data_IF_605913522280
#
_entry.id   IF_605913522280
#
_cell.length_a   1.000
_cell.length_b   1.000
_cell.length_c   1.000
_cell.angle_alpha   90.00
_cell.angle_beta   90.00
_cell.angle_gamma   90.00
#
_symmetry.space_group_name_H-M   'P 1'
#
loop_
_entity.id
_entity.type
_entity.pdbx_description
1 polymer ?
#
# COMPACT_ATOMS: atom_id res chain seq x y z
N UNK A 1 -42.70 -57.13 -12.86
CA UNK A 1 -43.21 -56.26 -11.56
C UNK A 1 -42.91 -54.86 -11.69
N UNK A 2 -43.20 -53.77 -12.29
CA UNK A 2 -44.58 -52.97 -12.19
C UNK A 2 -43.46 -51.56 -11.54
N UNK A 3 -43.12 -50.44 -12.00
CA UNK A 3 -43.57 -49.60 -12.24
C UNK A 3 -44.04 -48.58 -10.94
N UNK A 4 -43.30 -47.57 -10.65
CA UNK A 4 -44.08 -46.13 -10.34
C UNK A 4 -43.05 -45.13 -9.70
N UNK A 5 -42.70 -44.30 -10.77
CA UNK A 5 -43.19 -42.84 -10.90
C UNK A 5 -43.35 -41.88 -9.62
N UNK A 6 -43.11 -40.63 -9.89
CA UNK A 6 -43.43 -39.14 -8.92
C UNK A 6 -42.05 -38.78 -8.20
N UNK A 7 -42.43 -37.97 -7.98
CA UNK A 7 -42.29 -36.12 -8.24
C UNK A 7 -41.25 -35.16 -8.09
N UNK A 8 -40.93 -34.36 -8.94
CA UNK A 8 -41.83 -32.93 -9.09
C UNK A 8 -41.28 -32.70 -7.60
N UNK A 9 -40.57 -30.94 -7.34
CA UNK A 9 -40.84 -30.16 -6.86
C UNK A 9 -39.85 -28.83 -7.01
N UNK A 10 -40.20 -28.01 -7.26
CA UNK A 10 -39.93 -26.82 -7.88
C UNK A 10 -39.92 -25.61 -6.58
N UNK A 11 -38.86 -25.37 -6.13
CA UNK A 11 -38.80 -24.12 -5.28
C UNK A 11 -38.41 -22.62 -6.13
N UNK A 12 -39.41 -22.00 -6.26
CA UNK A 12 -39.92 -21.00 -6.33
C UNK A 12 -40.54 -20.23 -5.40
N UNK A 13 -39.76 -18.96 -5.25
CA UNK A 13 -40.38 -18.19 -3.98
C UNK A 13 -39.38 -17.48 -3.13
N UNK A 14 -39.21 -16.50 -2.95
CA UNK A 14 -39.73 -15.33 -2.98
C UNK A 14 -38.52 -13.62 -3.10
N UNK A 15 -38.75 -12.77 -4.14
CA UNK A 15 -37.70 -11.95 -3.91
C UNK A 15 -38.60 -10.96 -3.33
N UNK A 16 -38.54 -9.53 -2.53
CA UNK A 16 -39.31 -8.75 -2.61
C UNK A 16 -38.68 -7.81 -3.50
N UNK A 17 -39.79 -7.03 -4.66
CA UNK A 17 -39.30 -5.92 -5.47
C UNK A 17 -39.55 -4.97 -4.58
N UNK A 18 -38.56 -3.66 -5.53
CA UNK A 18 -38.44 -2.31 -5.41
C UNK A 18 -38.86 -1.94 -6.65
N UNK A 19 -39.84 -1.51 -7.29
CA UNK A 19 -39.49 -0.93 -8.70
C UNK A 19 -39.06 0.51 -8.73
N UNK A 20 -38.50 1.35 -9.02
CA UNK A 20 -38.22 2.15 -10.04
C UNK A 20 -38.38 3.84 -9.06
N UNK A 21 -37.89 4.63 -9.36
CA UNK A 21 -37.63 5.73 -9.72
C UNK A 21 -36.64 6.16 -10.70
N UNK A 22 -37.02 6.14 -11.90
CA UNK A 22 -35.93 6.93 -13.28
C UNK A 22 -35.80 8.46 -13.01
N UNK A 23 -35.49 9.25 -12.88
CA UNK A 23 -35.61 10.55 -12.75
C UNK A 23 -34.46 10.56 -14.13
N UNK A 24 -35.12 11.27 -15.11
CA UNK A 24 -34.07 11.65 -16.39
C UNK A 24 -34.61 13.37 -16.59
N UNK A 25 -33.76 14.11 -16.66
CA UNK A 25 -33.74 15.31 -17.68
C UNK A 25 -33.03 15.89 -16.59
N UNK A 26 -31.82 16.47 -17.52
CA UNK A 26 -31.53 17.85 -18.20
C UNK A 26 -32.23 18.64 -17.12
N UNK A 27 -30.75 19.56 -16.34
CA UNK A 27 -31.07 20.76 -15.68
C UNK A 27 -29.99 21.16 -14.95
N UNK A 28 -28.73 20.88 -14.98
CA UNK A 28 -27.68 21.83 -14.48
C UNK A 28 -26.78 22.83 -15.23
N UNK A 29 -27.08 23.81 -14.98
CA UNK A 29 -26.92 25.31 -15.48
C UNK A 29 -24.84 25.20 -15.43
N UNK A 30 -23.97 25.01 -16.50
CA UNK A 30 -22.59 25.64 -16.13
C UNK A 30 -22.86 27.03 -16.40
N UNK A 31 -22.63 27.37 -14.73
CA UNK A 31 -21.89 28.99 -14.51
C UNK A 31 -21.14 28.76 -12.83
N UNK A 32 -20.52 29.72 -12.99
CA UNK A 32 -19.87 29.67 -11.34
C UNK A 32 -19.25 28.83 -10.28
N UNK A 33 -17.99 28.42 -10.18
CA UNK A 33 -16.78 29.45 -10.06
C UNK A 33 -16.90 30.68 -9.03
N UNK A 34 -16.27 30.60 -8.37
CA UNK A 34 -16.09 31.68 -7.27
C UNK A 34 -16.81 31.89 -6.10
N UNK A 35 -16.18 32.27 -4.98
CA UNK A 35 -17.19 33.12 -3.44
C UNK A 35 -17.70 32.19 -2.59
N UNK A 36 -16.89 31.14 -1.95
CA UNK A 36 -17.13 31.09 -0.82
C UNK A 36 -16.75 32.55 -0.10
N UNK A 37 -17.65 33.51 0.38
CA UNK A 37 -17.61 34.44 1.36
C UNK A 37 -18.99 35.05 1.57
N UNK A 38 -18.77 35.03 3.01
CA UNK A 38 -19.51 36.12 4.54
C UNK A 38 -20.33 35.10 4.73
N UNK A 39 -19.19 35.27 6.57
CA UNK A 39 -20.09 34.67 7.56
C UNK A 39 -18.90 36.18 8.82
N UNK A 40 -19.58 36.85 9.36
CA UNK A 40 -19.12 37.67 10.16
C UNK A 40 -18.50 38.61 10.29
N UNK A 41 -18.56 40.01 10.16
CA UNK A 41 -17.85 40.52 10.61
C UNK A 41 -17.71 40.70 11.98
N UNK A 42 -16.04 41.21 12.00
CA UNK A 42 -15.42 42.12 13.44
C UNK A 42 -14.18 42.64 13.05
N UNK A 43 -14.52 43.86 12.83
CA UNK A 43 -12.73 44.63 12.51
C UNK A 43 -12.33 44.74 14.05
N UNK A 44 -11.27 44.05 14.27
CA UNK A 44 -10.42 44.50 15.16
C UNK A 44 -8.87 44.95 14.16
N UNK A 45 -8.55 46.32 14.38
CA UNK A 45 -7.18 46.34 13.83
C UNK A 45 -6.45 46.65 14.88
N UNK A 46 -5.46 45.67 14.36
CA UNK A 46 -4.11 45.74 15.31
C UNK A 46 -3.01 46.08 13.99
N UNK A 47 -2.67 47.11 13.80
CA UNK A 47 -1.57 47.74 13.19
C UNK A 47 -0.21 46.50 13.02
N UNK A 48 -0.66 45.43 12.42
CA UNK A 48 1.20 44.93 12.01
C UNK A 48 1.71 44.70 10.95
N UNK A 49 2.22 45.67 10.07
CA UNK A 49 2.88 45.13 8.40
C UNK A 49 3.49 44.04 8.67
N UNK A 50 2.43 42.43 8.37
CA UNK A 50 2.84 41.46 8.21
C UNK A 50 3.05 41.31 6.96
N UNK A 51 4.29 41.36 6.50
CA UNK A 51 4.86 41.04 4.50
C UNK A 51 4.29 39.65 4.52
N UNK A 52 2.83 39.91 3.68
CA UNK A 52 3.03 38.28 3.70
C UNK A 52 3.42 37.94 2.07
N UNK A 53 4.51 37.42 3.05
CA UNK A 53 5.56 36.51 1.65
C UNK A 53 5.55 35.29 2.19
N UNK A 54 4.73 34.20 2.36
CA UNK A 54 4.78 33.45 2.20
C UNK A 54 3.29 31.79 2.17
N UNK A 55 2.37 32.65 1.55
CA UNK A 55 1.49 31.20 1.22
C UNK A 55 2.09 29.94 0.66
N UNK A 56 2.55 29.24 1.68
CA UNK A 56 3.60 28.36 1.51
C UNK A 56 2.82 27.05 0.27
N UNK A 57 3.66 27.18 -0.62
CA UNK A 57 2.97 26.28 -2.19
C UNK A 57 2.69 24.89 -1.37
N UNK A 58 1.41 24.53 -1.67
CA UNK A 58 0.74 23.48 -1.21
C UNK A 58 1.69 22.25 -2.14
N UNK A 59 2.51 21.74 -1.58
CA UNK A 59 3.59 20.99 -2.03
C UNK A 59 2.76 19.45 -2.91
N UNK A 60 2.43 19.55 -3.78
CA UNK A 60 1.56 18.70 -4.48
C UNK A 60 2.28 17.50 -4.95
N UNK A 61 1.68 16.67 -4.61
CA UNK A 61 2.23 15.17 -4.11
C UNK A 61 2.75 14.85 -6.04
N UNK A 62 4.31 14.07 -5.86
CA UNK A 62 4.87 13.87 -6.77
C UNK A 62 4.41 12.95 -7.82
N UNK A 63 4.39 13.19 -9.31
CA UNK A 63 4.35 11.96 -10.42
C UNK A 63 4.89 10.78 -10.42
N UNK A 64 4.29 10.07 -10.77
CA UNK A 64 4.89 8.46 -10.21
C UNK A 64 5.59 7.49 -11.70
N UNK A 65 5.64 8.92 -12.73
CA UNK A 65 5.44 7.86 -14.01
C UNK A 65 6.68 7.21 -13.97
N UNK A 66 8.15 7.78 -13.47
CA UNK A 66 9.68 7.14 -13.18
C UNK A 66 9.48 6.45 -12.54
N UNK A 67 8.96 6.46 -11.47
CA UNK A 67 8.72 5.13 -10.36
C UNK A 67 9.09 3.91 -10.84
N UNK A 68 10.01 3.20 -10.04
CA UNK A 68 9.93 1.62 -9.94
C UNK A 68 8.74 0.75 -9.38
N UNK A 69 9.13 -0.14 -9.66
CA UNK A 69 7.53 -1.07 -9.11
C UNK A 69 7.42 -1.25 -7.74
N UNK A 70 6.19 -0.88 -7.32
CA UNK A 70 6.29 -1.67 -5.24
C UNK A 70 5.30 -2.53 -5.11
N UNK A 71 5.78 -3.38 -4.48
CA UNK A 71 4.15 -4.33 -4.55
C UNK A 71 4.32 -4.41 -3.44
N UNK A 72 3.02 -4.24 -2.27
CA UNK A 72 2.65 -4.27 -1.26
C UNK A 72 2.52 -5.86 -0.43
N UNK A 73 3.54 -6.39 0.25
CA UNK A 73 3.16 -7.30 1.22
C UNK A 73 2.85 -7.39 2.50
N UNK A 74 1.84 -7.40 2.90
CA UNK A 74 1.06 -7.21 3.63
C UNK A 74 -0.18 -8.58 4.03
N UNK A 75 -0.58 -8.86 5.31
CA UNK A 75 -1.73 -9.62 6.24
C UNK A 75 -3.10 -8.76 5.26
N UNK A 76 -3.65 -9.11 4.63
CA UNK A 76 -5.30 -9.09 4.49
C UNK A 76 -6.11 -9.77 5.18
N UNK A 77 -6.67 -9.06 6.03
CA UNK A 77 -7.29 -10.19 6.89
C UNK A 77 -8.84 -9.25 7.29
N UNK A 78 -8.76 -8.17 6.20
CA UNK A 78 -10.02 -6.84 6.50
C UNK A 78 -10.15 -6.29 7.57
N UNK A 79 -9.10 -6.10 7.78
CA UNK A 79 -8.89 -5.13 9.57
C UNK A 79 -8.69 -3.46 8.78
N UNK A 80 -8.21 -2.75 10.31
CA UNK A 80 -8.23 -1.00 10.01
C UNK A 80 -6.66 -1.06 9.25
N UNK A 81 -5.97 -1.80 9.21
CA UNK A 81 -4.33 -1.32 8.87
C UNK A 81 -4.73 -2.29 7.40
N UNK A 82 -5.28 -3.06 6.68
CA UNK A 82 -5.47 -3.53 5.47
C UNK A 82 -6.59 -2.10 4.62
N UNK A 83 -7.56 -1.99 5.58
CA UNK A 83 -7.90 -0.61 5.03
C UNK A 83 -7.48 1.03 4.74
N UNK A 84 -6.22 0.82 5.34
CA UNK A 84 -5.91 2.46 5.26
C UNK A 84 -4.61 1.94 4.64
N UNK A 85 -4.14 0.64 4.05
CA UNK A 85 -3.32 0.91 3.20
C UNK A 85 -3.90 0.50 1.88
N UNK A 86 -4.97 0.33 1.84
CA UNK A 86 -5.81 -0.11 0.35
C UNK A 86 -5.99 1.49 -0.09
N UNK A 87 -6.41 2.47 0.84
CA UNK A 87 -6.47 3.85 1.06
C UNK A 87 -5.02 4.47 0.40
N UNK A 88 -3.94 3.88 1.06
CA UNK A 88 -2.79 4.22 0.37
C UNK A 88 -2.21 4.09 -1.32
N UNK A 89 -2.72 2.62 -1.25
CA UNK A 89 -2.32 2.02 -2.63
C UNK A 89 -3.08 3.09 -3.59
N UNK A 90 -4.21 3.27 -3.29
CA UNK A 90 -5.24 3.93 -4.32
C UNK A 90 -4.77 5.62 -4.52
N UNK A 91 -4.23 5.99 -3.27
CA UNK A 91 -3.29 7.75 -3.58
C UNK A 91 -2.35 7.07 -4.30
N UNK A 92 -1.52 6.48 -4.29
CA UNK A 92 -0.56 6.43 -5.28
C UNK A 92 -0.94 5.76 -6.54
N UNK A 93 -1.94 5.33 -6.80
CA UNK A 93 -2.06 4.68 -8.24
C UNK A 93 -3.29 6.03 -8.65
N UNK A 94 -3.63 6.91 -7.84
CA UNK A 94 -4.27 8.38 -8.66
C UNK A 94 -3.22 9.32 -8.78
N UNK A 95 -1.89 9.30 -8.79
CA UNK A 95 -0.14 9.98 -8.71
C UNK A 95 0.24 8.95 -9.80
N UNK A 96 -0.47 8.18 -10.68
CA UNK A 96 0.71 7.33 -11.59
C UNK A 96 1.52 6.28 -10.68
N UNK A 97 2.09 5.95 -9.69
CA UNK A 97 2.60 4.42 -9.40
C UNK A 97 2.48 3.55 -9.71
N UNK A 98 3.60 2.70 -10.25
CA UNK A 98 2.91 1.46 -10.57
C UNK A 98 3.57 0.54 -9.46
N UNK A 99 2.24 1.10 -8.33
CA UNK A 99 2.04 0.13 -7.52
C UNK A 99 1.26 -0.92 -7.57
N UNK A 100 1.42 -2.36 -7.12
CA UNK A 100 0.93 -3.42 -6.90
C UNK A 100 0.59 -3.97 -5.72
N UNK A 101 -0.80 -4.41 -5.68
CA UNK A 101 -1.19 -4.66 -4.18
C UNK A 101 -2.25 -5.82 -4.92
N UNK A 102 -2.68 -7.39 -3.95
CA UNK A 102 -3.28 -8.05 -4.24
C UNK A 102 -4.29 -7.92 -3.37
N UNK A 103 -5.47 -7.65 -4.72
CA UNK A 103 -6.81 -7.40 -4.74
C UNK A 103 -7.83 -8.44 -5.29
N UNK A 104 -8.06 -9.08 -4.95
CA UNK A 104 -8.64 -10.62 -5.56
C UNK A 104 -9.90 -10.12 -5.42
N UNK A 105 -10.63 -10.51 -6.36
CA UNK A 105 -12.23 -10.84 -6.62
C UNK A 105 -12.59 -11.78 -6.63
N UNK A 106 -13.45 -11.88 -6.59
CA UNK A 106 -14.30 -13.72 -6.37
C UNK A 106 -13.87 -14.13 -7.82
N UNK A 107 -12.84 -15.29 -7.65
CA UNK A 107 -12.48 -16.28 -8.86
C UNK A 107 -11.40 -16.00 -9.57
N UNK A 108 -10.11 -14.80 -8.94
CA UNK A 108 -8.91 -14.51 -9.37
C UNK A 108 -8.28 -15.93 -9.24
N UNK A 109 -7.04 -16.66 -9.76
CA UNK A 109 -6.01 -17.10 -8.67
C UNK A 109 -5.34 -16.77 -8.53
N UNK A 110 -5.58 -15.94 -6.95
CA UNK A 110 -4.57 -15.57 -6.27
C UNK A 110 -3.09 -15.87 -6.10
N UNK A 111 -2.81 -16.91 -6.39
CA UNK A 111 -1.49 -17.45 -6.79
C UNK A 111 -0.24 -17.07 -8.06
N UNK A 112 -0.99 -16.39 -9.14
CA UNK A 112 -0.71 -16.21 -10.52
C UNK A 112 -0.42 -14.65 -10.52
N UNK A 113 -1.02 -14.02 -9.47
CA UNK A 113 -0.94 -12.80 -9.65
C UNK A 113 -0.14 -12.66 -8.85
N UNK A 114 -0.07 -12.90 -7.96
CA UNK A 114 1.33 -12.59 -6.70
C UNK A 114 2.54 -13.00 -7.35
N UNK A 115 2.84 -14.31 -7.85
CA UNK A 115 4.16 -14.74 -8.97
C UNK A 115 4.38 -13.67 -9.82
N UNK A 116 3.44 -12.99 -10.83
CA UNK A 116 3.62 -12.09 -11.85
C UNK A 116 3.89 -10.74 -11.12
N UNK A 117 3.63 -10.58 -10.16
CA UNK A 117 4.18 -9.60 -9.40
C UNK A 117 5.45 -9.58 -8.62
N UNK A 118 6.10 -10.58 -8.31
CA UNK A 118 6.81 -10.81 -7.65
C UNK A 118 8.46 -10.45 -8.80
N UNK A 119 8.20 -11.32 -9.90
CA UNK A 119 8.59 -11.56 -11.00
C UNK A 119 8.74 -10.21 -11.50
N UNK A 120 7.89 -9.40 -11.82
CA UNK A 120 7.87 -8.11 -12.06
C UNK A 120 8.74 -7.15 -11.45
N UNK A 121 8.27 -7.43 -9.86
CA UNK A 121 9.15 -6.14 -9.16
C UNK A 121 10.86 -6.94 -9.15
N UNK A 122 11.26 -7.99 -9.42
CA UNK A 122 12.61 -8.35 -9.66
C UNK A 122 13.10 -8.31 -11.05
N UNK A 123 12.30 -7.92 -11.71
CA UNK A 123 13.31 -8.03 -13.07
C UNK A 123 13.82 -6.34 -13.51
N UNK A 124 12.54 -5.57 -12.63
CA UNK A 124 12.68 -4.32 -12.85
C UNK A 124 12.94 -3.45 -11.72
N UNK A 125 13.68 -4.09 -10.69
CA UNK A 125 14.61 -3.76 -9.57
C UNK A 125 13.57 -2.41 -9.08
N UNK A 126 12.65 -3.53 -8.22
CA UNK A 126 11.26 -2.49 -7.58
C UNK A 126 11.35 -2.82 -6.00
N UNK A 127 10.28 -2.73 -5.51
CA UNK A 127 10.67 -2.88 -3.97
C UNK A 127 9.19 -3.25 -3.43
N UNK A 128 9.82 -4.27 -2.34
CA UNK A 128 8.62 -4.92 -1.61
C UNK A 128 8.42 -4.09 -0.46
N UNK A 129 7.50 -3.99 -0.20
CA UNK A 129 6.85 -2.80 0.84
C UNK A 129 5.99 -3.60 1.52
N UNK A 130 6.47 -3.85 3.32
CA UNK A 130 6.14 -4.76 3.97
C UNK A 130 5.76 -4.19 4.95
N UNK A 131 4.40 -4.60 4.94
CA UNK A 131 3.19 -4.01 5.56
C UNK A 131 3.70 -4.69 7.25
N UNK A 132 4.23 -4.05 8.04
CA UNK A 132 5.10 -4.94 9.15
C UNK A 132 3.55 -5.13 10.41
N UNK A 133 2.63 -5.88 10.45
CA UNK A 133 1.90 -5.81 11.45
C UNK A 133 3.01 -6.32 13.09
N UNK A 134 2.15 -6.81 13.99
CA UNK A 134 2.99 -8.04 14.67
C UNK A 134 3.04 -9.40 14.17
N UNK A 135 2.45 -9.77 13.71
CA UNK A 135 2.55 -11.24 13.38
C UNK A 135 3.26 -10.97 11.95
N UNK A 136 3.58 -10.06 10.98
CA UNK A 136 3.92 -10.22 9.73
C UNK A 136 4.49 -11.17 9.62
N UNK A 137 4.81 -11.88 8.45
CA UNK A 137 5.45 -13.19 7.67
C UNK A 137 4.74 -14.63 8.48
N UNK A 138 4.08 -14.34 9.00
CA UNK A 138 3.75 -15.46 9.73
C UNK A 138 3.56 -16.63 8.39
N UNK A 139 4.34 -17.52 8.67
CA UNK A 139 3.97 -19.07 8.07
C UNK A 139 2.72 -19.68 8.12
N UNK A 140 2.15 -19.71 6.93
CA UNK A 140 0.76 -20.36 6.83
C UNK A 140 0.72 -21.71 6.01
N UNK A 141 -0.24 -22.22 5.87
CA UNK A 141 -0.38 -23.12 4.82
C UNK A 141 -0.38 -22.82 3.50
N UNK A 142 -0.51 -21.47 3.22
CA UNK A 142 -0.69 -20.55 1.65
C UNK A 142 0.06 -20.46 1.07
N UNK A 143 0.62 -21.28 -0.11
CA UNK A 143 1.74 -20.61 -0.83
C UNK A 143 2.18 -19.38 -1.39
N UNK A 144 0.63 -18.31 -0.81
CA UNK A 144 1.27 -17.23 -1.40
C UNK A 144 0.53 -16.00 -0.32
N UNK A 145 1.62 -16.31 0.55
CA UNK A 145 1.89 -15.57 2.05
C UNK A 145 3.05 -14.38 2.32
N UNK A 146 2.68 -14.03 2.75
CA UNK A 146 3.58 -12.39 3.21
C UNK A 146 5.20 -12.97 3.43
N UNK A 147 5.29 -14.78 4.13
CA UNK A 147 6.60 -15.32 4.54
C UNK A 147 7.15 -15.82 3.37
N UNK A 148 6.32 -16.25 2.41
CA UNK A 148 7.20 -16.95 0.94
C UNK A 148 7.20 -15.64 -0.17
N UNK A 149 6.82 -14.49 0.37
CA UNK A 149 7.13 -12.84 -0.59
C UNK A 149 8.33 -12.43 -0.23
N UNK A 150 8.60 -12.90 1.32
CA UNK A 150 9.42 -12.24 2.02
C UNK A 150 11.02 -13.14 1.66
N UNK A 151 10.64 -14.54 1.73
CA UNK A 151 11.10 -15.44 1.31
C UNK A 151 11.67 -15.48 0.18
N UNK A 152 11.04 -15.09 -0.70
CA UNK A 152 11.49 -14.74 -2.15
C UNK A 152 12.47 -13.33 -2.28
N UNK A 153 11.69 -12.21 -1.44
CA UNK A 153 12.98 -11.13 -1.06
C UNK A 153 14.42 -11.71 -1.30
N UNK A 154 14.38 -12.61 0.26
CA UNK A 154 15.49 -13.11 0.22
C UNK A 154 16.67 -13.44 -0.36
N UNK A 155 15.98 -14.90 -1.58
CA UNK A 155 16.59 -15.34 -2.51
C UNK A 155 16.96 -15.02 -3.81
N UNK A 156 16.04 -13.56 -4.06
CA UNK A 156 16.15 -12.85 -5.09
C UNK A 156 16.88 -11.39 -4.60
N UNK A 157 17.22 -11.21 -3.49
CA UNK A 157 17.96 -10.20 -2.77
C UNK A 157 17.54 -8.86 -3.43
N UNK A 158 15.65 -8.88 -3.05
CA UNK A 158 14.72 -7.41 -3.52
C UNK A 158 15.22 -6.44 -2.73
N UNK A 159 14.82 -5.18 -2.98
CA UNK A 159 15.27 -3.96 -2.45
C UNK A 159 13.90 -4.31 -1.30
N UNK A 160 13.93 -3.58 -0.53
CA UNK A 160 12.45 -3.94 1.23
C UNK A 160 12.53 -3.03 1.60
N UNK A 161 11.26 -2.50 1.80
CA UNK A 161 10.95 -1.08 2.50
C UNK A 161 10.19 -1.77 3.82
N UNK A 162 10.54 -1.60 4.60
CA UNK A 162 9.78 -2.42 6.15
C UNK A 162 9.01 -0.88 6.71
N UNK A 163 7.86 -1.07 6.47
CA UNK A 163 6.78 -0.14 7.09
C UNK A 163 6.46 -0.95 8.59
N UNK A 164 6.77 -0.26 10.04
CA UNK A 164 6.10 0.02 11.20
C UNK A 164 4.76 0.46 11.36
N UNK A 165 3.64 -0.71 11.58
CA UNK A 165 2.10 -0.46 11.50
C UNK A 165 1.44 -0.85 12.91
N UNK A 166 2.31 -1.41 13.69
CA UNK A 166 1.92 -2.06 15.29
C UNK A 166 3.14 -1.93 16.24
N UNK A 167 2.99 -1.90 17.42
CA UNK A 167 4.35 -1.35 18.27
C UNK A 167 5.48 -2.50 18.54
N UNK A 168 5.33 -3.78 18.28
CA UNK A 168 6.53 -4.46 18.30
C UNK A 168 7.06 -4.69 16.70
N UNK A 169 8.07 -4.56 16.86
CA UNK A 169 9.08 -4.42 15.74
C UNK A 169 10.58 -4.50 16.34
N UNK A 170 11.01 -6.05 15.69
CA UNK A 170 10.86 -6.18 14.18
C UNK A 170 9.42 -7.17 14.60
N UNK A 171 8.60 -7.47 13.65
CA UNK A 171 7.42 -8.71 13.95
C UNK A 171 7.81 -9.79 14.38
N UNK A 172 6.71 -10.36 15.27
CA UNK A 172 7.19 -11.09 15.93
C UNK A 172 5.86 -12.77 15.46
N UNK A 173 6.33 -13.16 14.37
CA UNK A 173 4.52 -13.71 13.81
C UNK A 173 5.09 -15.00 15.06
N UNK A 174 4.04 -16.21 15.05
CA UNK A 174 3.77 -17.35 15.81
C UNK A 174 4.42 -18.55 15.44
N UNK A 175 5.24 -18.78 16.09
CA UNK A 175 6.15 -20.38 15.89
C UNK A 175 6.45 -20.81 17.10
N UNK A 176 7.18 -22.38 17.01
CA UNK A 176 7.43 -23.07 17.91
C UNK A 176 6.68 -24.68 17.58
N UNK A 177 7.25 -25.53 18.77
CA UNK A 177 6.39 -26.75 18.96
C UNK A 177 4.95 -26.94 18.66
N UNK A 178 4.14 -26.50 19.10
CA UNK A 178 2.22 -26.29 18.78
C UNK A 178 2.15 -25.67 18.02
N UNK A 179 2.95 -24.69 17.07
CA UNK A 179 2.19 -24.25 15.67
C UNK A 179 2.10 -25.12 14.87
N UNK A 180 1.44 -24.74 14.07
CA UNK A 180 0.59 -26.05 12.94
C UNK A 180 1.30 -26.38 11.67
N UNK A 181 2.38 -24.48 11.06
CA UNK A 181 3.05 -24.63 10.03
C UNK A 181 4.83 -23.93 10.16
N UNK A 182 4.86 -23.72 11.39
CA UNK A 182 6.31 -22.98 11.61
C UNK A 182 6.38 -23.73 13.18
N UNK A 183 7.20 -24.85 13.35
CA UNK A 183 7.06 -25.57 14.59
C UNK A 183 8.68 -25.17 14.66
N UNK A 184 9.76 -24.57 14.24
CA UNK A 184 11.26 -24.30 13.91
C UNK A 184 11.04 -23.29 14.31
N UNK A 185 10.42 -21.79 14.64
CA UNK A 185 10.70 -20.64 13.99
C UNK A 185 11.46 -19.99 12.58
N UNK A 186 10.61 -20.25 11.46
CA UNK A 186 11.49 -20.22 10.25
C UNK A 186 10.94 -19.13 10.13
N UNK A 187 9.66 -18.67 10.41
CA UNK A 187 9.21 -17.14 9.95
C UNK A 187 10.21 -15.65 10.95
N UNK A 188 10.45 -16.29 12.70
CA UNK A 188 11.33 -15.10 13.01
C UNK A 188 12.73 -15.41 12.61
N UNK A 189 13.25 -16.26 12.16
CA UNK A 189 14.66 -16.59 11.43
C UNK A 189 14.51 -15.75 9.95
N UNK A 190 13.70 -15.30 9.27
CA UNK A 190 13.62 -15.04 8.11
C UNK A 190 13.70 -13.69 8.21
N UNK A 191 12.82 -12.94 9.24
CA UNK A 191 12.50 -11.53 9.37
C UNK A 191 14.16 -10.93 10.11
N UNK A 192 14.28 -11.87 10.86
CA UNK A 192 15.82 -11.93 11.46
C UNK A 192 16.83 -11.52 10.38
N UNK A 193 16.83 -12.25 9.39
CA UNK A 193 17.90 -11.98 8.09
C UNK A 193 17.38 -11.14 7.12
N UNK A 194 16.18 -10.69 6.90
CA UNK A 194 16.21 -9.36 6.20
C UNK A 194 15.91 -8.09 6.59
N UNK A 195 15.05 -7.81 7.99
CA UNK A 195 15.78 -6.81 9.09
C UNK A 195 16.22 -6.83 9.69
N UNK A 196 17.49 -6.86 9.15
CA UNK A 196 19.18 -6.56 9.91
C UNK A 196 18.83 -4.79 10.44
N UNK A 197 19.98 -5.29 11.70
CA UNK A 197 19.82 -3.83 12.63
C UNK A 197 19.94 -2.72 11.63
N UNK A 198 20.87 -2.45 10.64
CA UNK A 198 21.24 -1.78 9.46
C UNK A 198 19.88 -1.31 8.44
N UNK A 199 18.93 -2.30 8.55
CA UNK A 199 17.90 -2.26 7.40
C UNK A 199 17.00 -0.50 7.97
N UNK A 200 16.96 0.44 7.61
CA UNK A 200 16.00 1.16 8.45
C UNK A 200 14.17 0.95 8.12
N UNK A 201 13.51 0.96 8.80
CA UNK A 201 12.15 0.99 8.55
C UNK A 201 11.75 2.27 8.56
N UNK A 202 10.27 2.46 8.04
CA UNK A 202 9.50 3.71 8.27
C UNK A 202 8.24 3.49 9.85
N UNK A 203 8.41 4.61 10.40
CA UNK A 203 7.14 3.89 11.35
C UNK A 203 5.95 4.96 10.97
N UNK A 204 5.19 4.19 10.98
CA UNK A 204 3.56 4.46 10.46
C UNK A 204 2.70 4.74 10.97
N UNK A 205 2.74 4.41 12.11
CA UNK A 205 1.62 4.14 13.41
C UNK A 205 0.88 5.79 13.77
N UNK A 206 1.41 6.41 13.32
CA UNK A 206 1.07 7.87 13.99
C UNK A 206 1.26 8.76 12.49
N UNK A 207 1.07 8.32 11.21
CA UNK A 207 1.05 8.63 10.04
C UNK A 207 -0.24 8.91 9.31
N UNK A 208 -0.77 9.04 8.84
CA UNK A 208 -1.81 9.48 7.94
C UNK A 208 -1.57 8.70 6.75
N UNK A 209 -2.66 8.28 5.82
CA UNK A 209 -2.57 7.90 4.78
C UNK A 209 -1.82 8.63 3.52
N UNK A 210 -1.92 10.21 3.38
CA UNK A 210 -1.07 11.10 2.54
C UNK A 210 0.50 10.75 3.13
N UNK A 211 0.60 10.88 3.86
CA UNK A 211 2.11 10.97 4.55
C UNK A 211 2.93 9.34 4.51
N UNK A 212 2.12 8.57 4.82
CA UNK A 212 2.24 7.26 4.42
C UNK A 212 2.63 6.85 2.81
N UNK A 213 1.72 7.98 1.95
CA UNK A 213 2.06 7.51 0.70
C UNK A 213 2.95 8.50 0.01
N UNK A 214 3.42 9.75 0.15
CA UNK A 214 4.67 10.40 0.44
C UNK A 214 5.63 9.44 0.55
N UNK A 215 5.69 8.61 2.01
CA UNK A 215 7.28 8.29 2.03
C UNK A 215 7.27 6.74 1.07
N UNK A 216 6.51 6.19 0.96
CA UNK A 216 6.49 5.27 -0.17
C UNK A 216 6.84 5.70 -1.71
N UNK A 217 5.79 6.76 -2.06
CA UNK A 217 6.40 8.19 -3.15
C UNK A 217 7.88 8.24 -3.40
N UNK A 218 8.28 8.29 -2.00
CA UNK A 218 9.66 9.10 -2.15
C UNK A 218 10.90 7.57 -2.58
N UNK A 219 10.12 6.70 -1.56
CA UNK A 219 11.22 5.43 -2.00
C UNK A 219 11.52 4.66 -3.80
N UNK A 220 9.94 5.27 -4.16
CA UNK A 220 10.12 4.31 -5.25
C UNK A 220 10.57 5.26 -6.56
N UNK A 221 10.65 6.55 -6.21
CA UNK A 221 10.99 7.73 -6.95
C UNK A 221 12.58 7.43 -7.75
N UNK A 222 13.31 6.54 -6.42
CA UNK A 222 14.95 6.75 -6.15
C UNK A 222 15.29 7.84 -6.71
N UNK A 223 15.69 8.96 -6.08
CA UNK A 223 16.19 9.84 -6.26
C UNK A 223 17.59 9.37 -6.22
N UNK A 224 18.21 9.10 -7.45
CA UNK A 224 19.56 9.55 -7.48
C UNK A 224 20.44 9.73 -6.45
N UNK A 225 20.89 9.57 -5.56
CA UNK A 225 21.76 10.27 -4.95
C UNK A 225 22.89 10.39 -5.05
N UNK A 226 23.29 11.38 -6.12
CA UNK A 226 24.85 11.46 -7.35
C UNK A 226 25.53 11.56 -6.23
N UNK A 227 26.35 10.31 -6.10
CA UNK A 227 27.75 10.18 -5.31
C UNK A 227 28.66 11.08 -5.81
N UNK A 228 28.59 12.32 -4.89
CA UNK A 228 29.55 13.60 -5.58
C UNK A 228 30.91 12.58 -4.74
N UNK A 229 32.13 12.08 -5.75
CA UNK A 229 33.17 11.82 -5.31
C UNK A 229 33.92 13.48 -6.27
N UNK A 230 33.90 14.51 -5.57
CA UNK A 230 34.53 15.03 -5.90
C UNK A 230 36.04 15.01 -5.69
N UNK A 231 36.94 15.50 -6.59
CA UNK A 231 38.47 14.79 -6.15
C UNK A 231 39.22 15.40 -7.89
N UNK A 232 38.91 16.91 -8.26
CA UNK A 232 40.35 17.32 -9.08
C UNK A 232 41.33 17.46 -8.40
N UNK A 233 42.24 16.37 -8.99
CA UNK A 233 43.73 16.67 -8.54
C UNK A 233 44.60 16.66 -10.09
N UNK A 234 44.80 17.56 -10.48
CA UNK A 234 45.68 18.04 -11.58
C UNK A 234 46.58 18.85 -11.03
N UNK A 235 47.69 18.14 -11.04
CA UNK A 235 49.02 17.85 -10.28
C UNK A 235 49.92 18.94 -12.00
N UNK A 236 50.29 20.23 -12.10
CA UNK A 236 50.98 20.54 -12.66
C UNK A 236 52.33 20.65 -12.10
N UNK A 237 53.56 19.72 -12.64
CA UNK A 237 54.79 20.06 -12.74
C UNK A 237 55.48 21.04 -13.39
N UNK A 238 55.64 22.20 -12.66
CA UNK A 238 56.61 22.92 -13.37
C UNK A 238 58.35 22.38 -12.73
#
# INVERSE_FOLDING_TARGET
AASTDRSSSSYQQHLPGWIAQSASTADLPHTLRSLWRCFDGKVFADDRDITVEDATAEETFPDGKDAVPGMFSARFDGGDIEHKFRRVHKILQAHNFPVLMVDAGIGDNFGKLTQNYLNKIEKEKGVLICVCTAHYAEKTSSPFSSFQELQFALDYSLDVLPLKVADVYPPKPPGGPKHPHDQDCEAEALIKMIFRPNLAYKDCRKLDEMEIARLIADKLLKKKQVSGHGGEGGYIQR
#
